data_IF_994452540798
#
_entry.id   IF_994452540798
#
_cell.length_a   1.000
_cell.length_b   1.000
_cell.length_c   1.000
_cell.angle_alpha   90.00
_cell.angle_beta   90.00
_cell.angle_gamma   90.00
#
_symmetry.space_group_name_H-M   'P 1'
#
loop_
_entity.id
_entity.type
_entity.pdbx_description
1 polymer ?
#
# COMPACT_ATOMS: atom_id res chain seq x y z
N UNK A 1 48.30 10.70 17.97
CA UNK A 1 46.69 11.04 17.74
C UNK A 1 46.35 11.83 16.39
N UNK A 2 45.56 11.18 16.02
CA UNK A 2 45.01 11.68 14.80
C UNK A 2 43.60 11.96 14.80
N UNK A 3 43.31 13.59 14.48
CA UNK A 3 41.70 13.91 13.86
C UNK A 3 41.48 13.83 13.19
N UNK A 4 40.01 12.43 13.37
CA UNK A 4 39.18 12.40 12.18
C UNK A 4 38.54 13.66 11.45
N UNK A 5 38.87 14.10 10.60
CA UNK A 5 38.08 15.00 10.04
C UNK A 5 36.53 14.72 9.85
N UNK A 6 35.81 14.91 10.38
CA UNK A 6 33.98 15.06 10.14
C UNK A 6 33.71 15.47 8.61
N UNK A 7 33.22 14.63 7.86
CA UNK A 7 32.69 15.15 6.82
C UNK A 7 31.30 16.17 6.43
N UNK A 8 31.78 16.84 6.17
CA UNK A 8 30.76 18.02 5.95
C UNK A 8 29.45 17.23 4.91
N UNK A 9 28.47 17.29 5.21
CA UNK A 9 27.13 16.68 4.28
C UNK A 9 26.53 17.69 3.39
N UNK A 10 27.66 17.73 2.63
CA UNK A 10 27.06 18.60 1.13
C UNK A 10 25.85 18.22 0.72
N UNK A 11 24.69 18.84 0.33
CA UNK A 11 23.32 18.73 -0.53
C UNK A 11 22.47 19.37 0.28
N UNK A 12 22.23 20.51 -0.18
CA UNK A 12 20.89 21.36 -0.40
C UNK A 12 20.18 20.27 -1.79
N UNK A 13 19.47 19.66 -1.18
CA UNK A 13 18.26 18.79 -2.26
C UNK A 13 17.33 20.13 -2.26
N UNK A 14 17.27 21.04 -3.83
CA UNK A 14 16.47 22.26 -3.82
C UNK A 14 15.48 21.40 -3.64
N UNK A 15 14.32 21.35 -2.84
CA UNK A 15 13.15 20.63 -2.40
C UNK A 15 12.31 21.03 -3.66
N UNK A 16 11.70 20.10 -4.55
CA UNK A 16 10.95 20.41 -5.58
C UNK A 16 9.25 20.82 -4.69
N UNK A 17 8.67 22.25 -5.11
CA UNK A 17 7.22 22.39 -4.31
C UNK A 17 6.36 21.58 -4.52
N UNK A 18 5.97 20.94 -3.51
CA UNK A 18 4.43 20.19 -3.78
C UNK A 18 3.52 20.74 -4.87
N UNK A 19 3.57 19.33 -5.78
CA UNK A 19 2.66 19.70 -7.28
C UNK A 19 1.38 20.32 -6.52
N UNK A 20 0.42 21.00 -7.34
CA UNK A 20 -0.62 20.90 -7.63
C UNK A 20 -1.82 20.05 -7.58
N UNK A 21 -3.13 20.07 -7.46
CA UNK A 21 -4.26 19.11 -7.51
C UNK A 21 -4.54 18.62 -9.01
N UNK A 22 -3.91 19.87 -10.00
CA UNK A 22 -3.92 19.74 -11.57
C UNK A 22 -3.29 18.98 -12.09
N UNK A 23 -1.92 19.46 -11.70
CA UNK A 23 -0.54 18.67 -11.93
C UNK A 23 -0.77 17.51 -11.39
N UNK A 24 -0.84 16.75 -10.44
CA UNK A 24 -1.51 15.51 -9.92
C UNK A 24 -2.42 14.68 -10.71
N UNK A 25 -3.39 15.10 -11.55
CA UNK A 25 -4.50 14.85 -12.00
C UNK A 25 -4.02 14.44 -13.53
N UNK A 26 -3.23 15.31 -13.76
CA UNK A 26 -2.50 14.97 -15.24
C UNK A 26 -1.75 14.07 -15.45
N UNK A 27 -0.86 13.60 -14.10
CA UNK A 27 0.28 12.72 -14.17
C UNK A 27 -0.45 11.59 -14.00
N UNK A 28 -1.32 11.35 -13.21
CA UNK A 28 -2.28 10.12 -13.04
C UNK A 28 -3.15 9.68 -14.18
N UNK A 29 -3.34 10.52 -15.23
CA UNK A 29 -4.42 10.56 -16.61
C UNK A 29 -3.08 10.17 -17.57
N UNK A 30 -1.74 10.61 -17.55
CA UNK A 30 -0.74 10.13 -18.35
C UNK A 30 -0.31 8.37 -18.09
N UNK A 31 -0.82 8.49 -16.95
CA UNK A 31 -0.34 6.95 -16.63
C UNK A 31 -0.83 5.59 -17.17
N UNK A 32 -0.11 4.45 -17.65
CA UNK A 32 -0.55 3.34 -18.12
C UNK A 32 -1.79 2.37 -17.49
N UNK A 33 -2.87 2.63 -17.88
CA UNK A 33 -4.08 2.04 -17.72
C UNK A 33 -4.15 0.47 -17.30
N UNK A 34 -3.86 -0.33 -16.70
CA UNK A 34 -4.58 -1.70 -16.36
C UNK A 34 -5.34 -2.27 -16.57
N UNK A 35 -6.14 -2.57 -17.62
CA UNK A 35 -7.34 -3.64 -16.91
C UNK A 35 -7.57 -4.81 -16.15
N UNK A 36 -6.08 -4.75 -15.25
CA UNK A 36 -6.15 -6.67 -14.08
C UNK A 36 -6.61 -6.25 -13.03
N UNK A 37 -7.25 -7.25 -12.43
CA UNK A 37 -7.83 -7.38 -11.12
C UNK A 37 -6.71 -6.96 -9.99
N UNK A 38 -5.98 -7.51 -10.40
CA UNK A 38 -4.42 -7.30 -9.44
C UNK A 38 -3.15 -7.10 -10.13
N UNK A 39 -2.16 -5.85 -9.70
CA UNK A 39 -1.11 -5.39 -10.11
C UNK A 39 0.31 -5.24 -9.74
N UNK A 40 1.05 -5.98 -9.44
CA UNK A 40 2.22 -5.64 -8.71
C UNK A 40 3.19 -4.38 -9.10
N UNK A 41 2.58 -3.26 -8.16
CA UNK A 41 3.40 -2.00 -8.36
C UNK A 41 4.71 -1.97 -7.45
N UNK A 42 4.79 -2.79 -6.90
CA UNK A 42 6.25 -2.33 -6.05
C UNK A 42 6.76 -4.00 -5.39
N UNK A 43 8.03 -4.61 -5.84
CA UNK A 43 8.46 -6.13 -5.47
C UNK A 43 7.33 -6.33 -3.77
N UNK A 44 6.80 -7.51 -4.53
CA UNK A 44 5.84 -7.99 -3.62
C UNK A 44 5.23 -6.98 -2.57
N UNK A 45 4.48 -6.22 -3.22
CA UNK A 45 3.47 -5.23 -3.59
C UNK A 45 2.35 -5.23 -4.28
N UNK A 46 0.79 -5.93 -4.06
CA UNK A 46 -0.03 -5.83 -5.42
C UNK A 46 -0.84 -4.71 -4.69
N UNK A 47 -1.99 -4.18 -5.50
CA UNK A 47 -2.77 -3.48 -5.55
C UNK A 47 -4.39 -4.24 -6.60
N UNK A 48 -4.85 -4.51 -5.93
CA UNK A 48 -6.16 -4.60 -6.32
C UNK A 48 -8.01 -4.40 -6.15
N UNK A 49 -8.75 -5.02 -6.74
CA UNK A 49 -9.85 -5.02 -6.69
C UNK A 49 -10.68 -6.17 -5.40
N UNK A 50 -11.62 -5.82 -5.27
CA UNK A 50 -13.00 -6.50 -4.12
C UNK A 50 -13.33 -7.84 -4.55
N UNK A 51 -13.04 -8.02 -6.22
CA UNK A 51 -13.11 -9.41 -7.17
C UNK A 51 -11.60 -10.11 -6.75
N UNK A 52 -10.57 -9.89 -6.46
CA UNK A 52 -9.39 -10.34 -5.75
C UNK A 52 -9.51 -10.98 -4.62
N UNK A 53 -9.93 -9.69 -3.59
CA UNK A 53 -9.82 -9.75 -2.19
C UNK A 53 -10.57 -11.00 -1.64
N UNK A 54 -11.54 -11.28 -2.45
CA UNK A 54 -12.97 -12.10 -2.03
C UNK A 54 -12.36 -13.15 -2.77
N UNK A 55 -11.24 -13.72 -3.79
CA UNK A 55 -11.07 -14.78 -3.82
C UNK A 55 -9.50 -15.31 -3.76
N UNK A 56 -9.75 -16.13 -2.59
CA UNK A 56 -8.70 -17.09 -1.96
C UNK A 56 -7.99 -17.55 -2.35
N UNK A 57 -8.29 -18.40 -2.99
CA UNK A 57 -7.73 -19.55 -4.25
C UNK A 57 -6.09 -18.51 -4.80
N UNK A 58 -7.07 -16.95 -5.35
CA UNK A 58 -5.84 -16.29 -5.96
C UNK A 58 -5.18 -16.06 -5.40
N UNK A 59 -5.67 -15.09 -4.20
CA UNK A 59 -4.80 -15.00 -2.93
C UNK A 59 -3.55 -15.99 -2.67
N UNK A 60 -3.87 -17.01 -2.25
CA UNK A 60 -2.96 -18.25 -2.33
C UNK A 60 -1.78 -18.87 -3.13
N UNK A 61 -2.36 -18.36 -4.48
CA UNK A 61 -1.27 -18.97 -5.43
C UNK A 61 -0.64 -17.68 -6.14
N UNK A 62 -1.05 -16.36 -5.63
CA UNK A 62 -0.38 -15.37 -5.71
C UNK A 62 0.99 -15.48 -4.23
N UNK A 63 0.58 -16.28 -3.43
CA UNK A 63 1.86 -15.97 -2.38
C UNK A 63 1.24 -15.06 -1.05
N UNK A 64 0.14 -14.31 -1.41
CA UNK A 64 -0.14 -12.99 -0.13
C UNK A 64 -0.19 -13.85 1.05
N UNK A 65 0.51 -13.48 1.98
CA UNK A 65 0.64 -13.05 3.44
C UNK A 65 0.23 -12.35 4.60
N UNK A 66 -0.22 -11.38 3.72
CA UNK A 66 -0.79 -10.01 4.02
C UNK A 66 -1.67 -9.55 3.08
N UNK A 67 -2.78 -8.77 3.66
CA UNK A 67 -3.89 -8.37 3.18
C UNK A 67 -4.59 -7.24 4.16
N UNK A 68 -4.63 -5.50 3.72
CA UNK A 68 -4.61 -4.39 4.02
C UNK A 68 -5.51 -4.36 2.66
N UNK A 69 -7.34 -4.26 3.66
CA UNK A 69 -8.56 -3.67 3.08
C UNK A 69 -8.60 -2.30 3.09
N UNK A 70 -8.09 -1.68 2.28
CA UNK A 70 -8.10 0.01 2.54
C UNK A 70 -10.05 0.29 2.58
N UNK A 71 -11.08 -0.33 2.09
CA UNK A 71 -12.52 -0.41 2.33
C UNK A 71 -12.96 -1.08 3.41
N UNK A 72 -12.53 -0.91 4.26
CA UNK A 72 -13.51 -2.09 5.38
C UNK A 72 -14.52 -1.90 6.12
N UNK A 73 -15.40 -2.69 6.33
CA UNK A 73 -16.50 -2.04 6.50
C UNK A 73 -17.80 -1.76 5.04
N UNK A 74 -16.85 -1.86 4.10
CA UNK A 74 -17.99 -0.96 3.19
C UNK A 74 -19.10 -2.35 2.83
N UNK A 75 -20.15 -1.89 1.85
CA UNK A 75 -21.14 -2.78 1.59
C UNK A 75 -20.75 -4.20 0.63
N UNK A 76 -19.68 -3.82 0.22
CA UNK A 76 -18.71 -5.47 -0.76
C UNK A 76 -17.18 -5.42 -0.24
N UNK A 77 -16.82 -4.67 1.25
CA UNK A 77 -15.50 -4.95 1.57
C UNK A 77 -15.53 -5.74 2.93
N UNK A 78 -16.91 -6.56 2.77
CA UNK A 78 -16.47 -7.02 4.97
C UNK A 78 -15.54 -8.06 5.14
N UNK A 79 -14.38 -7.86 4.39
CA UNK A 79 -13.41 -9.22 5.05
C UNK A 79 -13.09 -9.00 6.22
N UNK A 80 -13.36 -10.12 6.57
CA UNK A 80 -12.55 -10.31 7.98
C UNK A 80 -11.30 -10.82 7.88
N UNK A 81 -10.68 -10.97 9.40
CA UNK A 81 -9.55 -12.39 9.55
C UNK A 81 -10.29 -13.44 9.37
N UNK A 82 -11.14 -13.74 9.52
CA UNK A 82 -11.75 -15.55 9.59
C UNK A 82 -12.05 -15.94 8.20
N UNK A 83 -12.44 -14.88 7.32
CA UNK A 83 -12.19 -15.04 6.15
C UNK A 83 -10.89 -15.85 5.06
N UNK A 84 -9.79 -15.15 5.38
CA UNK A 84 -8.57 -15.30 5.26
C UNK A 84 -8.49 -16.41 6.03
N UNK A 85 -8.35 -16.73 7.31
CA UNK A 85 -7.83 -17.78 7.94
C UNK A 85 -6.59 -17.38 8.79
N UNK A 86 -6.08 -18.08 9.38
CA UNK A 86 -4.65 -18.07 10.07
C UNK A 86 -3.64 -17.83 9.65
N UNK A 87 -3.37 -17.84 8.22
CA UNK A 87 -2.09 -18.07 7.29
C UNK A 87 -1.85 -16.60 6.67
N UNK A 88 -3.07 -15.55 7.13
CA UNK A 88 -2.34 -13.95 6.17
C UNK A 88 -3.18 -13.19 7.57
N UNK A 89 -2.31 -12.45 7.64
CA UNK A 89 -2.38 -10.86 8.50
C UNK A 89 -3.37 -10.04 8.16
N UNK A 90 -4.14 -9.60 8.21
CA UNK A 90 -5.24 -8.72 7.60
C UNK A 90 -5.74 -7.52 8.81
N UNK A 91 -5.55 -6.29 7.89
CA UNK A 91 -5.65 -5.24 8.73
C UNK A 91 -7.11 -4.49 7.87
N UNK A 92 -7.83 -4.09 8.24
CA UNK A 92 -8.80 -3.33 8.24
C UNK A 92 -9.09 -1.94 8.36
N UNK A 93 -8.71 -0.86 7.40
CA UNK A 93 -9.14 0.68 7.43
C UNK A 93 -10.47 0.72 6.83
N UNK A 94 -11.41 1.17 7.78
CA UNK A 94 -12.76 1.47 7.54
C UNK A 94 -12.72 2.95 6.86
N UNK A 95 -12.06 3.11 5.45
CA UNK A 95 -11.93 4.31 4.63
C UNK A 95 -13.29 4.58 3.53
N UNK A 96 -13.48 5.60 3.68
CA UNK A 96 -14.81 5.99 2.21
C UNK A 96 -14.02 6.77 1.37
N UNK A 97 -14.09 6.34 0.02
CA UNK A 97 -13.99 7.19 -0.77
C UNK A 97 -14.57 8.45 -1.08
N UNK A 98 -14.49 9.54 -0.43
CA UNK A 98 -15.37 10.89 -0.29
C UNK A 98 -14.30 11.78 0.09
N UNK A 99 -13.94 13.07 -0.75
CA UNK A 99 -12.80 14.06 -0.84
C UNK A 99 -12.51 14.44 0.77
N UNK A 100 -14.03 14.20 1.38
CA UNK A 100 -13.53 15.26 2.92
C UNK A 100 -13.44 13.41 4.33
N UNK A 101 -12.99 12.42 3.32
CA UNK A 101 -12.45 11.53 4.12
C UNK A 101 -11.54 12.00 4.52
N UNK A 102 -11.09 11.51 6.08
CA UNK A 102 -9.25 11.86 6.42
C UNK A 102 -9.03 10.45 6.23
N UNK A 103 -8.18 10.36 5.90
CA UNK A 103 -7.52 9.13 4.84
C UNK A 103 -6.03 8.88 5.62
N UNK A 104 -5.67 10.34 5.68
CA UNK A 104 -4.24 10.67 6.17
C UNK A 104 -4.14 9.96 7.70
N UNK A 105 -4.91 10.49 8.72
CA UNK A 105 -5.25 9.77 9.87
C UNK A 105 -4.48 7.75 10.10
N UNK A 106 -5.05 7.19 8.85
CA UNK A 106 -4.38 6.09 8.43
C UNK A 106 -2.64 5.81 7.74
N UNK A 107 -2.27 6.81 7.22
CA UNK A 107 -1.06 6.25 6.84
C UNK A 107 -0.14 5.95 7.47
N UNK A 108 -0.04 6.09 8.64
CA UNK A 108 0.98 5.71 9.22
C UNK A 108 1.14 4.14 9.70
N UNK A 109 -0.10 3.73 9.78
CA UNK A 109 -0.38 2.51 10.19
C UNK A 109 -0.41 1.87 9.36
N UNK A 110 -1.24 2.24 8.08
CA UNK A 110 -0.79 1.30 7.10
C UNK A 110 0.71 0.89 6.12
N UNK A 111 1.47 2.03 6.04
CA UNK A 111 3.05 1.77 6.10
C UNK A 111 3.50 0.57 6.90
N UNK A 112 3.14 1.34 8.00
CA UNK A 112 4.08 0.01 8.87
C UNK A 112 3.48 -1.25 8.97
N UNK A 113 2.16 -1.30 8.49
CA UNK A 113 1.61 -2.96 8.34
C UNK A 113 2.34 -3.59 7.23
N UNK A 114 2.19 -2.72 5.63
CA UNK A 114 2.78 -2.85 4.54
C UNK A 114 4.61 -3.46 4.68
N UNK A 115 5.79 -2.35 5.42
CA UNK A 115 6.96 -2.24 5.77
C UNK A 115 7.24 -3.89 6.60
N UNK A 116 6.09 -4.20 7.48
CA UNK A 116 6.32 -5.35 8.04
C UNK A 116 6.29 -6.47 7.55
N UNK A 117 5.06 -6.78 6.44
CA UNK A 117 4.76 -7.56 5.44
C UNK A 117 6.06 -7.54 4.50
N UNK A 118 6.39 -6.88 3.75
CA UNK A 118 7.59 -6.58 3.04
C UNK A 118 9.31 -7.22 3.66
N UNK A 119 9.26 -6.96 4.69
CA UNK A 119 10.49 -7.22 5.41
C UNK A 119 10.54 -8.37 6.23
N UNK A 120 9.37 -8.96 5.96
CA UNK A 120 9.29 -10.64 5.90
C UNK A 120 9.79 -11.27 5.01
N UNK A 121 10.98 -12.45 5.30
CA UNK A 121 11.63 -13.11 4.17
C UNK A 121 10.20 -13.93 3.64
N UNK A 122 10.03 -13.73 1.94
CA UNK A 122 8.90 -14.47 1.26
C UNK A 122 7.60 -13.84 1.33
N UNK A 123 7.81 -12.90 2.61
CA UNK A 123 6.49 -11.84 2.52
C UNK A 123 5.82 -11.02 1.18
N UNK A 124 4.35 -11.17 1.25
CA UNK A 124 3.95 -10.43 0.03
C UNK A 124 2.64 -9.54 0.89
N UNK A 125 2.53 -8.50 0.41
CA UNK A 125 1.31 -7.65 0.80
C UNK A 125 0.61 -7.32 -0.54
N UNK A 126 -0.87 -7.09 0.45
CA UNK A 126 -2.11 -7.13 -1.08
C UNK A 126 -2.83 -5.88 -0.70
N UNK A 127 -2.84 -5.04 -1.05
CA UNK A 127 -4.00 -3.39 -0.34
C UNK A 127 -4.96 -3.67 -1.53
#
# INVERSE_FOLDING_TARGET
MAEASVPVLRGDAEATPCPSVLELEELLRAGKVSCSHVDEVWPNLYIGDAATANNRFELWKLGITHVLNAAHGGLYCQGSPDFYGSSVSYLGVPAHDLPNFDISAYFSSAADFIHRALSTPGGRSWV
#
